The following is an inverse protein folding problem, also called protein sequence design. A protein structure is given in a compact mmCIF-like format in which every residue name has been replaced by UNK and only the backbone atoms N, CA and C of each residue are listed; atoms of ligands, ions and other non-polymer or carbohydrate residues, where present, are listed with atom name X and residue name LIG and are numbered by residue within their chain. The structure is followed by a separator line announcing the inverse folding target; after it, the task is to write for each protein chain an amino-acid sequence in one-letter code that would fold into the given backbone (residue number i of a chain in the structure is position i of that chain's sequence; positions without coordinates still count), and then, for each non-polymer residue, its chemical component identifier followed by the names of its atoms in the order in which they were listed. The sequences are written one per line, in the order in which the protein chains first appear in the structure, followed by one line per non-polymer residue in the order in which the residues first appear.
data_IF_942768999738
#
_entry.id   IF_942768999738
#
_cell.length_a   1.000
_cell.length_b   1.000
_cell.length_c   1.000
_cell.angle_alpha   90.00
_cell.angle_beta   90.00
_cell.angle_gamma   90.00
#
_symmetry.space_group_name_H-M   'P 1'
#
loop_
_entity.id
_entity.type
_entity.pdbx_description
1 polymer ?
#
# COMPACT_ATOMS: atom_id res chain seq x y z
N UNK A 1 -35.32 -39.43 -42.31
CA UNK A 1 -36.18 -40.51 -42.69
C UNK A 1 -36.23 -40.73 -41.37
N UNK A 2 -37.32 -40.94 -40.45
CA UNK A 2 -37.67 -41.42 -40.23
C UNK A 2 -37.75 -42.88 -40.06
N UNK A 3 -37.49 -43.34 -38.80
CA UNK A 3 -38.95 -44.26 -38.23
C UNK A 3 -39.30 -44.68 -36.77
N UNK A 4 -39.66 -44.25 -35.95
CA UNK A 4 -40.98 -44.51 -35.53
C UNK A 4 -40.90 -46.12 -34.82
N UNK A 5 -40.88 -46.20 -33.23
CA UNK A 5 -41.79 -46.73 -32.73
C UNK A 5 -41.98 -48.66 -32.66
N UNK A 6 -41.84 -48.86 -31.58
CA UNK A 6 -42.71 -49.79 -31.22
C UNK A 6 -43.14 -50.03 -29.57
N UNK A 7 -44.59 -49.85 -29.20
CA UNK A 7 -45.42 -50.14 -28.52
C UNK A 7 -44.77 -51.61 -27.60
N UNK A 8 -45.46 -51.73 -26.33
CA UNK A 8 -46.68 -51.65 -26.02
C UNK A 8 -46.53 -52.09 -24.44
N UNK A 9 -47.35 -51.06 -22.93
CA UNK A 9 -48.45 -51.47 -22.05
C UNK A 9 -48.05 -53.03 -21.51
N UNK A 10 -48.02 -52.45 -19.82
CA UNK A 10 -49.20 -52.91 -19.13
C UNK A 10 -49.03 -52.73 -17.64
N UNK A 11 -50.41 -52.07 -17.33
CA UNK A 11 -51.10 -51.51 -16.37
C UNK A 11 -50.87 -52.26 -15.15
N UNK A 12 -50.99 -51.61 -13.83
CA UNK A 12 -51.57 -51.25 -12.65
C UNK A 12 -51.02 -51.22 -11.30
N UNK A 13 -51.64 -49.89 -11.04
CA UNK A 13 -52.35 -49.45 -9.32
C UNK A 13 -51.42 -49.99 -8.20
N UNK A 14 -51.04 -49.11 -7.13
CA UNK A 14 -51.22 -49.24 -5.84
C UNK A 14 -51.51 -47.64 -5.79
N UNK A 15 -52.41 -47.27 -4.58
CA UNK A 15 -52.55 -45.86 -4.10
C UNK A 15 -51.73 -45.48 -2.71
N UNK A 16 -51.92 -44.09 -2.56
CA UNK A 16 -51.33 -43.52 -1.10
C UNK A 16 -51.52 -42.00 -1.39
N UNK A 17 -52.30 -41.48 -0.79
CA UNK A 17 -52.74 -39.90 -0.21
C UNK A 17 -50.98 -39.00 0.56
N UNK A 18 -51.36 -38.05 0.23
CA UNK A 18 -50.87 -36.35 0.77
C UNK A 18 -49.72 -36.42 1.05
N UNK A 19 -48.90 -35.36 0.72
CA UNK A 19 -48.73 -33.87 1.78
C UNK A 19 -47.88 -32.93 0.96
N UNK A 20 -48.46 -31.84 0.75
CA UNK A 20 -48.06 -30.29 0.13
C UNK A 20 -46.96 -29.65 1.13
N UNK A 21 -45.55 -30.27 0.78
CA UNK A 21 -44.90 -29.06 1.70
C UNK A 21 -44.00 -28.46 0.97
N UNK A 22 -44.48 -26.46 1.17
CA UNK A 22 -43.50 -25.67 0.70
C UNK A 22 -42.41 -25.97 1.46
N UNK A 23 -40.92 -25.01 0.97
CA UNK A 23 -39.84 -25.32 1.79
C UNK A 23 -39.46 -23.30 1.69
N UNK A 24 -39.35 -22.68 2.78
CA UNK A 24 -38.80 -21.54 2.68
C UNK A 24 -37.61 -20.86 2.23
N UNK A 25 -37.67 -19.87 1.80
CA UNK A 25 -36.42 -19.56 0.93
C UNK A 25 -35.42 -19.38 1.78
N UNK A 26 -34.16 -19.58 1.92
CA UNK A 26 -33.06 -18.93 2.49
C UNK A 26 -33.19 -17.18 2.81
N UNK A 27 -32.54 -16.90 3.76
CA UNK A 27 -32.39 -15.98 4.20
C UNK A 27 -31.66 -14.65 3.21
N UNK A 28 -32.47 -13.94 2.77
CA UNK A 28 -31.31 -12.89 2.30
C UNK A 28 -30.35 -12.07 2.84
N UNK A 29 -28.83 -12.23 3.07
CA UNK A 29 -28.04 -11.58 2.97
C UNK A 29 -27.36 -10.38 2.16
N UNK A 30 -28.37 -9.83 2.06
CA UNK A 30 -28.19 -8.26 1.57
C UNK A 30 -28.72 -6.89 2.43
N UNK A 31 -28.87 -7.05 2.99
CA UNK A 31 -29.29 -5.87 4.50
C UNK A 31 -27.74 -5.05 5.03
N UNK A 32 -27.15 -5.86 5.06
CA UNK A 32 -25.44 -5.94 5.79
C UNK A 32 -24.52 -4.57 5.31
N UNK A 33 -24.85 -4.66 3.72
CA UNK A 33 -23.74 -3.73 2.91
C UNK A 33 -24.13 -2.36 2.67
N UNK A 34 -25.47 -1.72 2.97
CA UNK A 34 -25.81 -0.96 2.82
C UNK A 34 -25.64 0.11 4.63
N UNK A 35 -26.13 -0.82 5.09
CA UNK A 35 -25.62 -0.03 6.86
C UNK A 35 -24.06 0.17 6.72
N UNK A 36 -23.40 -0.74 6.77
CA UNK A 36 -22.00 -0.61 6.61
C UNK A 36 -21.63 0.65 6.11
N UNK A 37 -21.89 0.47 4.59
CA UNK A 37 -21.68 1.81 3.55
C UNK A 37 -21.65 3.38 4.32
N UNK A 38 -23.09 3.32 4.73
CA UNK A 38 -23.78 4.31 5.22
C UNK A 38 -22.52 4.95 6.49
N UNK A 39 -22.67 4.21 7.56
CA UNK A 39 -21.79 3.81 8.45
C UNK A 39 -20.54 4.73 8.08
N UNK A 40 -19.44 3.69 7.01
CA UNK A 40 -18.08 4.43 6.57
C UNK A 40 -18.39 5.85 6.16
N UNK A 41 -19.47 6.33 4.90
CA UNK A 41 -19.83 7.36 4.59
C UNK A 41 -19.94 8.36 6.43
N UNK A 42 -20.51 7.78 7.19
CA UNK A 42 -20.71 8.94 8.16
C UNK A 42 -19.22 9.38 8.57
N UNK A 43 -18.52 8.58 9.28
CA UNK A 43 -17.45 8.49 9.94
C UNK A 43 -16.26 9.32 8.97
N UNK A 44 -16.37 8.84 8.02
CA UNK A 44 -15.54 9.91 7.03
C UNK A 44 -16.31 11.87 6.60
N UNK A 45 -17.40 11.74 6.95
CA UNK A 45 -18.17 12.69 7.58
C UNK A 45 -17.35 13.89 8.69
N UNK A 46 -17.73 12.73 9.61
CA UNK A 46 -17.06 13.65 11.52
C UNK A 46 -15.48 13.63 11.01
N UNK A 47 -14.68 12.90 10.15
CA UNK A 47 -13.22 13.00 10.13
C UNK A 47 -13.30 14.32 9.46
N UNK A 48 -14.04 14.75 8.44
CA UNK A 48 -13.43 16.20 8.02
C UNK A 48 -14.36 17.37 8.30
N UNK A 49 -15.33 17.09 9.44
CA UNK A 49 -15.93 17.86 10.51
C UNK A 49 -14.56 18.18 11.36
N UNK A 50 -13.98 17.38 12.18
CA UNK A 50 -13.00 17.42 12.93
C UNK A 50 -11.62 18.18 12.15
N UNK A 51 -11.51 17.94 11.04
CA UNK A 51 -10.52 18.58 10.22
C UNK A 51 -11.22 20.40 10.29
N UNK A 52 -11.68 20.54 9.94
CA UNK A 52 -12.35 22.25 9.76
C UNK A 52 -12.63 22.53 11.26
N UNK A 53 -12.70 21.79 12.46
CA UNK A 53 -12.58 22.31 13.75
C UNK A 53 -11.12 22.98 13.83
N UNK A 54 -10.35 21.65 13.38
CA UNK A 54 -8.99 22.24 13.73
C UNK A 54 -8.49 23.50 12.51
N UNK A 55 -9.00 23.79 11.67
CA UNK A 55 -8.19 24.85 10.69
C UNK A 55 -9.06 25.90 11.64
N UNK A 56 -10.19 26.13 12.10
CA UNK A 56 -10.61 27.43 13.09
C UNK A 56 -9.93 27.11 14.55
N UNK A 57 -9.15 26.82 14.52
CA UNK A 57 -8.55 26.59 16.10
C UNK A 57 -9.16 26.11 17.06
N UNK A 58 -10.78 25.73 16.93
CA UNK A 58 -11.81 25.11 17.54
C UNK A 58 -11.51 23.81 18.35
N UNK A 59 -10.34 23.70 19.03
CA UNK A 59 -9.46 22.34 19.25
C UNK A 59 -10.21 21.18 20.55
N UNK A 60 -11.38 22.11 21.17
CA UNK A 60 -12.11 21.35 22.19
C UNK A 60 -13.25 20.54 20.70
N UNK A 61 -13.75 21.36 20.27
CA UNK A 61 -15.00 20.52 19.13
C UNK A 61 -14.36 19.35 18.51
N UNK A 62 -12.86 19.74 17.82
CA UNK A 62 -12.25 18.31 17.36
C UNK A 62 -11.82 17.64 17.83
N UNK A 63 -11.18 17.53 18.88
CA UNK A 63 -10.76 16.38 20.26
C UNK A 63 -12.59 15.35 20.72
N UNK A 64 -13.20 16.64 20.17
CA UNK A 64 -14.66 15.28 20.90
C UNK A 64 -15.02 14.97 19.72
N UNK A 65 -14.89 15.43 18.51
CA UNK A 65 -15.23 14.37 17.45
C UNK A 65 -13.78 13.27 16.96
N UNK A 66 -12.78 13.48 17.14
CA UNK A 66 -11.81 12.63 17.39
C UNK A 66 -11.92 11.45 18.41
N UNK A 67 -12.44 11.60 19.40
CA UNK A 67 -12.59 10.72 20.66
C UNK A 67 -13.77 9.39 19.95
N UNK A 68 -14.86 9.98 19.13
CA UNK A 68 -15.85 9.35 18.61
C UNK A 68 -15.17 8.28 17.45
N UNK A 69 -14.27 9.32 16.71
CA UNK A 69 -13.33 8.40 15.55
C UNK A 69 -12.67 7.69 16.36
N UNK A 70 -12.21 7.67 17.29
CA UNK A 70 -10.99 6.54 17.63
C UNK A 70 -11.51 5.43 18.03
N UNK A 71 -12.77 5.57 18.69
CA UNK A 71 -13.74 4.26 19.13
C UNK A 71 -14.32 3.31 18.39
N UNK A 72 -14.31 4.07 16.63
CA UNK A 72 -15.24 3.45 15.73
C UNK A 72 -14.55 3.32 14.62
N UNK A 73 -13.31 3.12 14.81
CA UNK A 73 -12.42 2.89 13.64
C UNK A 73 -11.12 1.88 14.46
N UNK A 74 -10.57 0.99 14.00
CA UNK A 74 -9.50 0.04 13.72
C UNK A 74 -8.32 -0.13 12.66
N UNK A 75 -7.32 -0.06 13.60
CA UNK A 75 -6.24 -0.58 12.75
C UNK A 75 -5.76 -1.40 12.21
N UNK A 76 -6.86 -2.51 11.95
CA UNK A 76 -7.30 -4.08 11.38
C UNK A 76 -8.28 -4.36 11.19
N UNK A 77 -8.88 -2.91 10.94
CA UNK A 77 -10.58 -3.44 10.32
C UNK A 77 -10.12 -3.16 9.10
N UNK A 78 -11.33 -2.67 8.06
CA UNK A 78 -11.67 -2.28 6.45
C UNK A 78 -10.18 -1.23 6.08
N UNK A 79 -10.56 -0.89 4.85
CA UNK A 79 -9.61 -0.28 4.16
C UNK A 79 -10.38 1.54 4.61
N UNK A 80 -11.78 1.85 5.23
CA UNK A 80 -12.23 2.85 5.60
C UNK A 80 -11.85 2.90 6.98
N UNK A 81 -12.06 1.93 7.68
CA UNK A 81 -11.44 2.26 9.70
C UNK A 81 -10.16 2.32 9.42
N UNK A 82 -9.13 2.05 9.01
CA UNK A 82 -7.81 1.68 8.69
C UNK A 82 -7.05 3.22 8.77
N UNK A 83 -7.76 3.67 7.75
CA UNK A 83 -7.70 5.32 6.88
C UNK A 83 -8.64 6.59 8.03
N UNK A 84 -9.39 6.06 8.57
CA UNK A 84 -9.70 6.86 9.45
C UNK A 84 -9.58 6.77 11.33
N UNK A 85 -8.88 5.48 11.74
CA UNK A 85 -7.77 5.36 12.60
C UNK A 85 -6.45 5.88 12.24
N UNK A 86 -6.07 5.64 11.06
CA UNK A 86 -4.77 7.25 10.82
C UNK A 86 -4.93 8.21 10.86
N UNK A 87 -5.88 8.81 10.33
CA UNK A 87 -6.47 10.09 10.31
C UNK A 87 -6.65 10.81 11.37
N UNK A 88 -7.28 9.78 12.34
CA UNK A 88 -7.38 10.60 13.82
C UNK A 88 -6.35 10.66 14.81
N UNK A 89 -5.12 9.91 14.74
CA UNK A 89 -3.72 10.02 15.01
C UNK A 89 -3.77 10.96 14.99
N UNK A 90 -3.35 11.28 13.38
CA UNK A 90 -2.59 12.18 12.61
C UNK A 90 -3.34 13.72 13.24
N UNK A 91 -4.36 13.73 13.20
CA UNK A 91 -5.06 15.21 13.58
C UNK A 91 -4.71 15.34 14.84
N UNK A 92 -5.00 14.22 15.97
CA UNK A 92 -4.95 14.46 17.25
C UNK A 92 -3.20 14.71 17.55
N UNK A 93 -2.67 14.25 17.00
CA UNK A 93 -0.90 14.32 16.96
C UNK A 93 -0.73 16.22 16.48
N UNK A 94 -1.64 16.61 15.55
CA UNK A 94 -1.59 18.27 14.91
C UNK A 94 -1.73 18.47 16.14
N UNK A 95 -3.23 18.81 16.90
CA UNK A 95 -3.66 19.65 17.82
C UNK A 95 -2.81 19.59 18.70
N UNK A 96 -1.89 18.32 19.82
CA UNK A 96 -1.11 18.72 20.58
C UNK A 96 0.25 19.20 20.10
N UNK A 97 1.30 19.33 19.08
CA UNK A 97 1.88 19.52 18.65
C UNK A 97 1.62 21.73 18.65
N UNK A 98 0.35 21.70 18.17
CA UNK A 98 -0.31 23.06 18.16
C UNK A 98 -0.11 23.97 19.88
N UNK A 99 -0.74 22.57 20.71
CA UNK A 99 -0.85 23.25 22.13
C UNK A 99 1.11 23.26 22.85
N UNK A 100 1.14 22.33 22.13
CA UNK A 100 2.78 22.09 22.83
C UNK A 100 3.56 23.08 22.52
N UNK A 101 3.28 24.27 21.34
CA UNK A 101 3.84 24.98 20.96
C UNK A 101 4.87 25.81 21.81
N UNK A 102 5.12 25.45 23.21
CA UNK A 102 6.23 25.80 24.50
C UNK A 102 6.95 25.07 24.65
N UNK A 103 7.15 23.64 24.01
CA UNK A 103 8.40 22.81 24.89
C UNK A 103 8.90 22.07 23.41
N UNK A 104 10.32 22.04 23.19
CA UNK A 104 10.78 21.86 22.50
C UNK A 104 10.77 20.54 21.74
N UNK A 105 10.75 20.22 20.32
CA UNK A 105 11.52 19.13 19.08
C UNK A 105 11.11 18.27 19.61
N UNK A 106 9.48 17.61 19.23
CA UNK A 106 8.34 16.51 18.84
C UNK A 106 9.01 15.63 17.34
N UNK A 107 10.24 15.82 16.83
CA UNK A 107 10.81 15.35 15.42
C UNK A 107 10.84 14.17 15.13
N UNK A 108 11.22 13.31 16.25
CA UNK A 108 11.77 11.59 16.02
C UNK A 108 10.15 10.99 16.33
N UNK A 109 9.41 11.31 17.34
CA UNK A 109 8.39 10.00 17.57
C UNK A 109 7.15 10.53 16.64
N UNK A 110 6.80 11.06 15.47
CA UNK A 110 5.96 11.39 14.80
C UNK A 110 6.08 10.80 13.97
N UNK A 111 7.67 10.37 13.16
CA UNK A 111 7.81 9.64 11.89
C UNK A 111 7.99 7.60 12.49
N UNK A 112 8.10 7.63 12.95
CA UNK A 112 7.99 5.90 13.25
C UNK A 112 6.75 5.53 13.39
N UNK A 113 5.72 6.17 14.03
CA UNK A 113 4.43 5.60 13.74
C UNK A 113 3.77 5.05 12.25
N UNK A 114 4.63 5.85 11.16
CA UNK A 114 3.59 6.25 10.11
C UNK A 114 4.46 5.39 8.96
N UNK A 115 5.93 5.29 9.43
CA UNK A 115 6.86 4.44 8.77
C UNK A 115 6.36 2.40 8.60
N UNK A 116 5.99 2.45 9.74
CA UNK A 116 5.76 1.01 10.11
C UNK A 116 3.81 0.40 8.89
N UNK A 117 3.53 1.28 8.11
CA UNK A 117 1.77 0.91 7.85
C UNK A 117 2.40 0.77 5.95
N UNK A 118 3.95 1.61 5.86
CA UNK A 118 3.90 1.66 4.35
C UNK A 118 5.02 0.36 3.93
N UNK A 119 5.30 -0.42 4.91
CA UNK A 119 6.17 -1.69 4.49
C UNK A 119 5.61 -2.86 4.08
N UNK A 120 4.30 -2.46 3.81
CA UNK A 120 3.66 -3.82 2.80
C UNK A 120 3.44 -3.06 1.03
N UNK A 121 4.47 -2.43 0.64
CA UNK A 121 4.51 -1.89 -0.58
C UNK A 121 5.75 -2.30 -1.20
N UNK A 122 6.50 -3.66 -1.00
CA UNK A 122 7.52 -4.48 -1.35
C UNK A 122 7.20 -4.05 -3.26
N UNK A 123 6.22 -4.13 -3.82
CA UNK A 123 5.83 -3.88 -4.98
C UNK A 123 5.80 -2.65 -5.48
N UNK A 124 5.71 -1.72 -4.80
CA UNK A 124 5.63 -0.46 -5.45
C UNK A 124 7.31 0.44 -5.50
N UNK A 125 8.41 0.11 -4.37
CA UNK A 125 9.63 0.06 -4.59
C UNK A 125 10.28 -0.27 -5.61
N UNK A 126 10.18 -1.77 -6.04
CA UNK A 126 10.86 -2.65 -6.89
C UNK A 126 10.02 -1.84 -8.41
N UNK A 127 9.03 -1.52 -8.41
CA UNK A 127 8.68 -0.92 -9.62
C UNK A 127 9.62 0.15 -9.65
N UNK A 128 9.31 1.14 -8.82
CA UNK A 128 10.38 2.53 -8.74
C UNK A 128 11.67 2.21 -8.94
N UNK A 129 12.11 1.59 -8.69
CA UNK A 129 13.76 1.12 -8.86
C UNK A 129 13.47 0.11 -10.43
N UNK A 130 12.99 -0.58 -10.95
CA UNK A 130 13.42 -0.94 -12.24
C UNK A 130 13.00 0.21 -13.46
N UNK A 131 11.42 0.84 -13.43
CA UNK A 131 11.49 1.83 -14.31
C UNK A 131 12.46 3.35 -13.88
N UNK A 132 13.02 3.10 -12.99
CA UNK A 132 14.08 4.64 -12.99
C UNK A 132 15.19 4.21 -13.67
N UNK A 133 16.05 2.75 -13.21
CA UNK A 133 16.76 1.91 -13.41
C UNK A 133 17.16 1.78 -15.46
N UNK A 134 15.87 1.89 -15.65
CA UNK A 134 15.50 1.50 -17.20
C UNK A 134 15.69 3.11 -17.68
N UNK A 135 15.17 4.13 -17.15
CA UNK A 135 14.88 5.27 -17.75
C UNK A 135 16.66 5.69 -18.15
N UNK A 136 17.79 5.54 -16.72
CA UNK A 136 19.01 5.89 -16.67
C UNK A 136 19.73 5.00 -17.43
N UNK A 137 19.46 3.59 -17.95
CA UNK A 137 20.17 2.80 -19.03
C UNK A 137 19.79 3.56 -20.38
N UNK A 138 18.62 3.93 -20.76
CA UNK A 138 18.26 4.81 -21.94
C UNK A 138 18.99 5.89 -22.18
N UNK A 139 19.01 6.97 -20.94
CA UNK A 139 19.76 8.01 -21.16
C UNK A 139 21.40 7.95 -21.20
N UNK A 140 21.83 6.87 -20.54
CA UNK A 140 23.27 6.72 -21.21
C UNK A 140 23.37 6.21 -21.95
N UNK A 141 24.56 6.74 -23.16
CA UNK A 141 25.04 6.29 -24.53
C UNK A 141 26.46 5.30 -23.42
N UNK A 142 26.71 4.49 -25.02
CA UNK A 142 27.64 3.79 -24.17
C UNK A 142 29.03 4.00 -24.45
N UNK A 143 29.37 5.62 -24.32
CA UNK A 143 31.05 5.70 -23.90
C UNK A 143 30.52 6.93 -22.73
N UNK A 144 31.03 6.59 -21.63
CA UNK A 144 31.23 7.55 -20.44
C UNK A 144 31.32 7.26 -19.15
N UNK A 145 31.85 7.96 -18.62
CA UNK A 145 31.36 7.61 -16.87
C UNK A 145 30.11 8.08 -16.71
N UNK A 146 29.16 7.39 -15.81
CA UNK A 146 27.85 7.64 -15.24
C UNK A 146 28.41 7.69 -13.57
N UNK A 147 27.57 9.06 -12.86
CA UNK A 147 27.50 9.45 -12.22
C UNK A 147 25.96 9.56 -11.57
N UNK A 148 25.66 8.65 -10.22
CA UNK A 148 24.53 8.45 -10.14
C UNK A 148 24.45 10.09 -8.60
N UNK A 149 23.28 10.38 -8.44
CA UNK A 149 23.34 11.25 -7.22
C UNK A 149 22.26 10.33 -6.67
N UNK A 150 22.05 9.55 -5.54
CA UNK A 150 20.82 9.28 -4.84
C UNK A 150 20.54 10.13 -3.42
N UNK A 151 19.33 10.34 -3.66
CA UNK A 151 19.38 11.31 -2.17
C UNK A 151 18.73 10.69 -1.39
N UNK A 152 18.12 9.46 -1.62
CA UNK A 152 17.91 8.60 -0.03
C UNK A 152 18.01 7.39 -0.69
N UNK A 153 19.74 6.51 -0.50
CA UNK A 153 19.92 5.39 -0.54
C UNK A 153 19.33 4.47 0.20
N UNK A 154 19.25 4.93 1.33
CA UNK A 154 18.39 3.79 2.31
C UNK A 154 19.28 2.43 2.27
N UNK A 155 19.14 1.05 1.56
CA UNK A 155 19.81 0.24 1.83
C UNK A 155 20.58 -0.17 0.17
N UNK A 156 20.59 0.44 -0.47
CA UNK A 156 20.53 0.72 -1.63
C UNK A 156 20.66 -0.49 -3.03
N UNK A 157 18.82 -1.14 -2.59
CA UNK A 157 18.74 -2.01 -3.19
C UNK A 157 18.45 -1.85 -4.44
N UNK A 158 18.23 -0.19 -5.24
CA UNK A 158 18.16 -0.06 -6.95
C UNK A 158 18.98 -1.00 -7.33
N UNK A 159 20.31 -0.14 -6.65
CA UNK A 159 21.53 -0.22 -7.76
C UNK A 159 22.27 -1.54 -8.20
N UNK A 160 22.06 -2.62 -7.41
CA UNK A 160 22.96 -4.10 -7.83
C UNK A 160 22.21 -4.51 -9.06
N UNK A 161 20.69 -4.51 -9.70
CA UNK A 161 20.18 -4.81 -10.86
C UNK A 161 20.80 -3.64 -12.15
N UNK A 162 21.11 -2.18 -11.54
CA UNK A 162 21.06 -1.37 -12.95
C UNK A 162 22.78 -2.01 -12.93
N UNK A 163 23.86 -2.45 -12.36
CA UNK A 163 25.01 -2.29 -11.88
C UNK A 163 25.16 -3.97 -13.00
N UNK A 164 24.51 -4.98 -12.92
CA UNK A 164 24.46 -6.21 -13.19
C UNK A 164 24.09 -5.90 -15.24
N UNK A 165 22.90 -4.64 -15.69
CA UNK A 165 22.51 -4.60 -16.70
C UNK A 165 23.52 -3.41 -17.16
N UNK A 166 24.24 -2.73 -16.51
CA UNK A 166 25.69 -1.69 -17.51
C UNK A 166 26.53 -3.31 -17.53
N UNK A 167 26.79 -3.79 -16.75
CA UNK A 167 27.79 -5.26 -17.47
C UNK A 167 27.95 -5.74 -18.28
N UNK A 168 26.44 -5.99 -18.61
CA UNK A 168 26.28 -6.64 -19.78
C UNK A 168 26.03 -6.28 -21.10
N UNK A 169 26.02 -4.77 -20.72
CA UNK A 169 25.26 -3.92 -21.89
C UNK A 169 27.18 -4.01 -22.50
N UNK A 170 27.77 -3.72 -21.51
CA UNK A 170 29.30 -2.95 -22.05
C UNK A 170 29.94 -4.40 -22.58
N UNK A 171 29.86 -5.64 -22.21
CA UNK A 171 30.71 -6.79 -22.14
C UNK A 171 29.94 -7.05 -23.41
N UNK A 172 28.84 -6.73 -24.04
CA UNK A 172 28.31 -6.74 -25.56
C UNK A 172 29.43 -6.08 -26.72
N UNK A 173 30.15 -5.02 -26.26
CA UNK A 173 30.46 -4.36 -27.36
C UNK A 173 32.20 -4.41 -26.86
N UNK A 174 33.07 -5.44 -27.67
CA UNK A 174 34.54 -5.38 -26.98
C UNK A 174 35.33 -4.17 -27.68
N UNK A 175 35.04 -3.19 -28.55
CA UNK A 175 35.15 -1.70 -28.60
C UNK A 175 34.75 -0.96 -27.65
N UNK A 176 34.63 -1.21 -26.45
CA UNK A 176 33.61 -0.51 -25.65
C UNK A 176 34.34 -0.43 -24.38
N UNK A 177 35.19 0.73 -23.62
CA UNK A 177 35.59 0.67 -22.43
C UNK A 177 34.74 0.63 -21.24
N UNK A 178 35.45 -0.22 -20.03
CA UNK A 178 34.31 -0.53 -19.31
C UNK A 178 34.29 0.81 -18.88
N UNK A 179 32.80 1.08 -18.05
CA UNK A 179 32.21 2.36 -17.86
C UNK A 179 32.72 2.77 -16.40
N UNK A 180 33.03 3.65 -15.82
CA UNK A 180 33.47 4.36 -14.58
C UNK A 180 31.62 4.70 -13.85
N UNK A 181 31.73 4.08 -13.09
CA UNK A 181 30.81 4.00 -12.21
C UNK A 181 30.68 5.01 -10.78
N UNK A 182 30.02 5.68 -10.56
CA UNK A 182 29.67 6.76 -9.36
C UNK A 182 28.74 6.75 -8.75
N UNK A 183 28.10 6.39 -7.55
CA UNK A 183 27.04 6.75 -6.59
C UNK A 183 27.64 7.78 -5.48
N UNK A 184 26.79 8.41 -5.09
CA UNK A 184 26.89 9.41 -4.50
C UNK A 184 25.19 9.22 -3.31
N UNK A 185 25.44 8.43 -2.28
CA UNK A 185 24.03 8.11 -1.56
C UNK A 185 24.42 9.60 -0.23
N UNK A 186 22.80 9.73 -0.16
CA UNK A 186 22.68 10.48 1.03
C UNK A 186 21.81 9.61 1.67
N UNK A 187 21.71 10.06 2.96
CA UNK A 187 21.03 9.41 3.80
C UNK A 187 21.38 9.83 5.60
N UNK A 188 20.41 9.62 6.36
CA UNK A 188 20.40 10.16 7.89
C UNK A 188 21.41 9.50 8.87
N UNK A 189 21.92 7.91 8.66
CA UNK A 189 22.57 7.37 9.48
C UNK A 189 24.17 7.32 8.55
N UNK A 190 25.17 7.92 9.06
CA UNK A 190 26.70 7.23 8.60
C UNK A 190 26.86 6.18 8.38
N UNK A 191 26.41 5.34 9.28
CA UNK A 191 26.99 3.84 9.73
C UNK A 191 26.19 3.08 8.52
N UNK A 192 24.52 3.13 8.36
CA UNK A 192 24.18 2.81 7.68
C UNK A 192 24.59 2.80 5.97
N UNK A 193 24.97 4.23 5.86
CA UNK A 193 25.16 4.91 4.60
C UNK A 193 27.00 4.01 4.25
N UNK A 194 28.03 3.90 4.98
CA UNK A 194 28.77 2.84 4.90
C UNK A 194 28.59 1.52 4.46
N UNK A 195 28.18 1.39 5.39
CA UNK A 195 27.17 -0.36 5.05
C UNK A 195 26.71 -0.71 3.94
N UNK A 196 25.89 0.32 3.25
CA UNK A 196 25.61 0.46 2.09
C UNK A 196 26.64 0.30 1.22
N UNK A 197 27.51 1.03 0.94
CA UNK A 197 28.73 1.37 0.23
C UNK A 197 29.30 0.36 0.23
N UNK A 198 29.87 -0.37 1.14
CA UNK A 198 30.39 -2.04 1.43
C UNK A 198 29.62 -2.84 0.48
N UNK A 199 28.49 -2.96 0.86
CA UNK A 199 27.76 -4.17 0.16
C UNK A 199 27.82 -3.36 -1.40
N UNK A 200 27.39 -2.62 -1.90
CA UNK A 200 27.30 -2.10 -3.16
C UNK A 200 29.16 -2.16 -3.57
N UNK A 201 30.10 -1.94 -3.23
CA UNK A 201 31.47 -2.27 -3.79
C UNK A 201 31.48 -3.72 -4.10
N UNK A 202 31.34 -4.71 -2.75
CA UNK A 202 31.26 -5.96 -3.06
C UNK A 202 30.74 -6.60 -4.11
N UNK A 203 29.99 -6.10 -4.21
CA UNK A 203 28.16 -6.33 -6.01
C UNK A 203 29.20 -5.87 -7.12
N UNK A 204 30.41 -5.20 -7.20
CA UNK A 204 31.12 -4.94 -7.96
C UNK A 204 32.21 -6.08 -8.54
N UNK A 205 32.72 -7.04 -7.87
CA UNK A 205 33.56 -7.81 -7.74
C UNK A 205 32.90 -9.14 -8.39
#
# INVERSE_FOLDING_TARGET
MLTSLKSSSSSSEDATTTTTTETPPPPTCLASSSAASSAAHHLRRLLFTAANFISQSNFSAAQNLLSILSVNSSPYGDSTERLINLFTKALSLRIKNHQEQHQEDPTVATWTTMSTVFTSSVCKEQFGHLTANQAILDATEANGALHILDLDISQGLQWPPLMQALAERYSSNPNNPSPSLRITGCGRDVTGLNQTGDRLTRSDS
#
